data_IF_876723145510
#
_entry.id   IF_876723145510
#
_cell.length_a   1.000
_cell.length_b   1.000
_cell.length_c   1.000
_cell.angle_alpha   90.00
_cell.angle_beta   90.00
_cell.angle_gamma   90.00
#
_symmetry.space_group_name_H-M   'P 1'
#
loop_
_entity.id
_entity.type
_entity.pdbx_description
1 polymer ?
#
# COMPACT_ATOMS: atom_id res chain seq x y z
N UNK A 1 12.70 -6.32 -1.02
CA UNK A 1 12.85 -6.41 0.49
C UNK A 1 11.31 -6.87 0.52
N UNK A 2 10.58 -7.67 0.75
CA UNK A 2 9.02 -7.94 0.63
C UNK A 2 8.69 -7.57 2.12
N UNK A 3 8.31 -6.07 1.99
CA UNK A 3 7.17 -5.85 3.17
C UNK A 3 6.54 -7.28 3.54
N UNK A 4 6.37 -7.04 4.72
CA UNK A 4 5.31 -8.25 5.51
C UNK A 4 4.24 -8.18 5.61
N UNK A 5 3.06 -8.50 5.49
CA UNK A 5 1.52 -8.16 5.37
C UNK A 5 1.31 -7.42 6.95
N UNK A 6 2.18 -7.60 7.59
CA UNK A 6 1.84 -6.87 9.06
C UNK A 6 2.15 -5.10 8.56
N UNK A 7 3.25 -5.44 8.14
CA UNK A 7 4.34 -3.83 7.65
C UNK A 7 2.97 -3.10 6.63
N UNK A 8 2.52 -4.27 5.88
CA UNK A 8 1.75 -2.77 4.72
C UNK A 8 0.59 -2.57 4.97
N UNK A 9 -0.19 -3.63 5.99
CA UNK A 9 -1.11 -3.05 6.79
C UNK A 9 -1.15 -1.95 7.76
N UNK A 10 0.08 -1.82 8.34
CA UNK A 10 0.36 -0.72 9.59
C UNK A 10 0.52 0.67 8.42
N UNK A 11 1.67 0.63 7.43
CA UNK A 11 2.28 1.67 6.33
C UNK A 11 0.78 2.26 5.37
N UNK A 12 -0.04 0.82 4.95
CA UNK A 12 -0.55 1.51 4.53
C UNK A 12 -2.69 1.67 5.01
N UNK A 13 -2.78 1.11 5.99
CA UNK A 13 -4.22 0.90 7.04
C UNK A 13 -4.73 -0.20 6.62
N UNK A 14 -4.65 -0.76 5.36
CA UNK A 14 -5.24 -1.57 4.69
C UNK A 14 -4.45 -2.88 4.28
N UNK A 15 -5.54 -3.80 3.94
CA UNK A 15 -4.95 -5.52 3.50
C UNK A 15 -4.40 -4.91 2.29
N UNK A 16 -3.46 -5.94 1.92
CA UNK A 16 -3.08 -5.90 -0.11
C UNK A 16 -4.17 -6.29 -0.75
N UNK A 17 -5.20 -6.96 -0.53
CA UNK A 17 -6.21 -7.35 -1.51
C UNK A 17 -7.18 -5.99 -1.92
N UNK A 18 -7.56 -5.47 -0.39
CA UNK A 18 -8.06 -4.19 -0.64
C UNK A 18 -7.26 -3.01 -1.44
N UNK A 19 -6.08 -3.08 -1.74
CA UNK A 19 -4.76 -2.12 -2.29
C UNK A 19 -5.33 -2.21 -3.85
N UNK A 20 -4.94 -3.93 -4.15
CA UNK A 20 -4.84 -4.23 -5.20
C UNK A 20 -6.14 -3.96 -6.13
N UNK A 21 -7.40 -4.17 -5.24
CA UNK A 21 -8.75 -3.69 -5.60
C UNK A 21 -9.10 -2.54 -6.25
N UNK A 22 -8.18 -1.47 -6.06
CA UNK A 22 -8.27 -0.02 -6.07
C UNK A 22 -7.51 0.08 -7.29
N UNK A 23 -8.21 0.93 -8.07
CA UNK A 23 -7.69 1.80 -9.22
C UNK A 23 -6.45 2.02 -9.20
N UNK A 24 -5.26 1.90 -10.26
CA UNK A 24 -3.66 2.60 -10.45
C UNK A 24 -3.28 3.91 -9.86
N UNK A 25 -4.38 4.80 -10.89
CA UNK A 25 -4.01 5.92 -9.60
C UNK A 25 -4.32 6.05 -8.43
N UNK A 26 -5.13 5.22 -7.55
CA UNK A 26 -5.58 5.48 -6.11
C UNK A 26 -4.10 4.69 -5.41
N UNK A 27 -3.49 3.60 -6.29
CA UNK A 27 -2.72 3.23 -5.32
C UNK A 27 -1.30 3.43 -5.72
N UNK A 28 -1.16 4.52 -6.71
CA UNK A 28 0.02 5.63 -6.87
C UNK A 28 0.03 6.75 -5.91
N UNK A 29 -1.23 7.25 -5.94
CA UNK A 29 -0.72 8.22 -4.63
C UNK A 29 -0.73 7.81 -3.40
N UNK A 30 -1.24 6.74 -3.36
CA UNK A 30 -0.68 6.00 -1.47
C UNK A 30 0.66 5.83 -1.25
N UNK A 31 1.29 4.43 -2.61
CA UNK A 31 2.54 4.79 -2.21
C UNK A 31 3.32 5.89 -2.45
N UNK A 32 3.18 7.06 -2.80
CA UNK A 32 3.38 8.50 -2.64
C UNK A 32 3.24 8.65 -1.78
N UNK A 33 2.25 8.93 -0.74
CA UNK A 33 2.28 9.00 0.54
C UNK A 33 2.63 7.98 1.67
N UNK A 34 2.70 7.01 1.37
CA UNK A 34 3.67 6.19 2.16
C UNK A 34 5.27 6.41 2.48
N UNK A 35 5.88 7.24 1.48
CA UNK A 35 6.73 8.20 1.48
C UNK A 35 8.54 6.65 1.28
N UNK A 36 7.78 5.50 0.74
CA UNK A 36 8.49 4.54 0.50
C UNK A 36 9.85 5.28 -0.63
N UNK A 37 10.62 5.77 -0.42
CA UNK A 37 11.92 6.01 -0.94
C UNK A 37 13.20 5.30 -0.34
#
# INVERSE_FOLDING_TARGET
TYLSDSEFQTVFGMSKEEFYKQPRWKQEQQKRKADLF
#
